data_IF_309501007530
#
_entry.id   IF_309501007530
#
_cell.length_a   1.000
_cell.length_b   1.000
_cell.length_c   1.000
_cell.angle_alpha   90.00
_cell.angle_beta   90.00
_cell.angle_gamma   90.00
#
_symmetry.space_group_name_H-M   'P 1'
#
loop_
_entity.id
_entity.type
_entity.pdbx_description
1 polymer ?
#
# COMPACT_ATOMS: atom_id res chain seq x y z
N UNK A 1 -22.84 -21.95 1.83
CA UNK A 1 -22.34 -21.65 1.00
C UNK A 1 -21.84 -20.35 0.47
N UNK A 2 -20.44 -20.48 0.78
CA UNK A 2 -19.53 -18.70 1.21
C UNK A 2 -19.80 -18.62 -0.13
N UNK A 3 -19.89 -17.52 -0.48
CA UNK A 3 -19.67 -16.56 -1.47
C UNK A 3 -18.14 -16.41 -1.37
N UNK A 4 -17.31 -16.88 -2.27
CA UNK A 4 -16.19 -16.56 -2.21
C UNK A 4 -15.58 -15.09 -3.28
N UNK A 5 -15.80 -13.97 -1.98
CA UNK A 5 -15.46 -12.75 -2.22
C UNK A 5 -13.96 -12.35 -1.71
N UNK A 6 -12.91 -11.76 -2.20
CA UNK A 6 -12.06 -11.86 -1.50
C UNK A 6 -11.84 -9.80 -1.45
N UNK A 7 -12.54 -9.79 -0.42
CA UNK A 7 -12.34 -8.17 0.64
C UNK A 7 -12.58 -8.95 1.58
N UNK A 8 -11.78 -7.59 2.95
CA UNK A 8 -11.56 -7.61 4.05
C UNK A 8 -12.57 -8.31 4.88
N UNK A 9 -14.19 -7.61 4.48
CA UNK A 9 -15.53 -7.72 4.69
C UNK A 9 -15.91 -9.05 4.72
N UNK A 10 -14.97 -9.69 3.27
CA UNK A 10 -15.89 -10.87 2.99
C UNK A 10 -15.01 -11.97 3.43
N UNK A 11 -14.05 -12.06 4.29
CA UNK A 11 -13.27 -12.95 4.84
C UNK A 11 -13.79 -12.80 6.78
N UNK A 12 -14.25 -11.58 6.98
CA UNK A 12 -14.68 -11.21 8.53
C UNK A 12 -16.32 -12.03 8.70
N UNK A 13 -16.49 -12.85 9.99
CA UNK A 13 -17.50 -13.45 9.94
C UNK A 13 -19.07 -12.98 9.51
N UNK A 14 -19.23 -11.17 9.89
CA UNK A 14 -20.29 -10.00 9.75
C UNK A 14 -21.00 -10.33 8.15
N UNK A 15 -22.04 -9.75 8.39
CA UNK A 15 -22.80 -9.91 7.42
C UNK A 15 -22.26 -8.69 6.83
N UNK A 16 -22.49 -8.40 5.56
CA UNK A 16 -22.37 -7.40 4.51
C UNK A 16 -22.95 -5.99 5.24
N UNK A 17 -22.70 -5.10 5.87
CA UNK A 17 -22.81 -3.85 5.89
C UNK A 17 -22.31 -2.72 4.85
N UNK A 18 -23.01 -2.55 3.93
CA UNK A 18 -22.89 -1.54 2.75
C UNK A 18 -22.30 -0.26 3.35
N UNK A 19 -22.50 -0.01 4.54
CA UNK A 19 -22.35 1.40 5.58
C UNK A 19 -20.55 1.22 4.99
N UNK A 20 -20.77 0.45 6.43
CA UNK A 20 -18.86 -0.14 6.93
C UNK A 20 -18.11 -0.60 5.77
N UNK A 21 -18.53 -0.85 4.44
CA UNK A 21 -18.36 -0.88 3.23
C UNK A 21 -17.72 0.70 2.58
N UNK A 22 -18.75 1.62 2.11
CA UNK A 22 -18.27 2.55 1.32
C UNK A 22 -17.32 3.57 3.03
N UNK A 23 -17.60 3.09 4.09
CA UNK A 23 -16.90 3.84 4.87
C UNK A 23 -14.91 3.60 4.61
N UNK A 24 -15.38 2.12 4.81
CA UNK A 24 -13.63 1.87 4.89
C UNK A 24 -13.13 2.22 3.37
N UNK A 25 -13.81 2.10 1.97
CA UNK A 25 -13.46 2.53 0.74
C UNK A 25 -13.35 3.54 0.75
N UNK A 26 -13.59 4.86 1.41
CA UNK A 26 -13.85 6.53 1.43
C UNK A 26 -12.09 6.65 2.38
N UNK A 27 -12.02 6.25 3.60
CA UNK A 27 -10.86 6.08 4.14
C UNK A 27 -9.56 5.37 3.57
N UNK A 28 -9.80 4.46 2.58
CA UNK A 28 -8.61 4.58 1.83
C UNK A 28 -8.54 5.04 0.57
N UNK A 29 -9.14 5.72 0.15
CA UNK A 29 -8.88 6.53 -1.01
C UNK A 29 -8.21 8.28 -0.36
N UNK A 30 -9.05 8.39 0.96
CA UNK A 30 -8.01 9.73 1.42
C UNK A 30 -7.00 9.31 2.16
N UNK A 31 -6.53 8.06 2.61
CA UNK A 31 -5.47 7.91 2.86
C UNK A 31 -4.27 7.53 1.66
N UNK A 32 -5.16 7.23 0.40
CA UNK A 32 -4.18 6.82 -0.75
C UNK A 32 -3.84 8.09 -1.11
N UNK A 33 -4.79 9.47 -1.47
CA UNK A 33 -4.80 10.69 -1.38
C UNK A 33 -3.42 11.13 -1.08
N UNK A 34 -3.69 10.60 0.68
CA UNK A 34 -2.31 11.51 1.70
C UNK A 34 -1.06 11.03 1.47
N UNK A 35 -0.75 9.58 1.61
CA UNK A 35 0.44 9.27 1.00
C UNK A 35 1.29 9.35 -0.18
N UNK A 36 0.24 10.36 -1.14
CA UNK A 36 0.74 10.68 -2.60
C UNK A 36 1.02 11.78 -2.62
N UNK A 37 0.42 12.81 -1.68
CA UNK A 37 0.84 14.22 -1.53
C UNK A 37 1.92 14.08 -0.82
N UNK A 38 2.66 13.21 0.70
CA UNK A 38 3.64 13.19 1.36
C UNK A 38 4.60 12.56 0.20
N UNK A 39 4.74 11.94 -0.53
CA UNK A 39 5.54 11.03 -1.68
C UNK A 39 5.97 12.66 -2.88
N UNK A 40 5.17 13.25 -3.06
CA UNK A 40 5.38 14.13 -3.86
C UNK A 40 6.06 15.83 -3.21
N UNK A 41 5.78 15.82 -2.00
CA UNK A 41 6.45 16.52 -1.19
C UNK A 41 7.94 16.22 -0.54
N UNK A 42 7.98 15.32 -0.37
CA UNK A 42 8.98 14.73 0.03
C UNK A 42 10.42 14.46 -1.26
N UNK A 43 9.72 14.47 -2.15
CA UNK A 43 10.80 13.49 -3.69
C UNK A 43 10.68 14.89 -4.50
N UNK A 44 10.07 16.15 -4.28
CA UNK A 44 10.11 17.68 -4.76
C UNK A 44 11.30 17.71 -5.25
N UNK A 45 12.61 18.10 -4.62
CA UNK A 45 14.08 18.60 -4.58
C UNK A 45 14.45 17.46 -5.63
N UNK A 46 14.53 16.30 -5.74
CA UNK A 46 15.47 15.15 -6.46
C UNK A 46 14.64 14.81 -7.37
N UNK A 47 13.27 15.21 -7.42
CA UNK A 47 12.27 15.30 -8.82
C UNK A 47 12.39 16.36 -9.69
N UNK A 48 12.69 17.66 -8.94
CA UNK A 48 13.00 18.94 -9.84
C UNK A 48 14.53 18.79 -10.41
N UNK A 49 15.24 17.86 -10.34
CA UNK A 49 16.86 17.28 -10.83
C UNK A 49 16.47 16.42 -11.91
N UNK A 50 15.92 15.42 -11.95
CA UNK A 50 15.78 13.74 -12.21
C UNK A 50 14.88 14.03 -13.07
N UNK A 51 13.37 14.20 -12.82
CA UNK A 51 12.35 14.36 -13.10
C UNK A 51 11.65 15.57 -13.86
N UNK A 52 12.47 16.63 -14.17
CA UNK A 52 11.63 17.77 -14.53
C UNK A 52 10.40 18.06 -15.21
N UNK A 53 9.92 16.81 -15.94
CA UNK A 53 8.33 16.70 -16.44
C UNK A 53 7.92 16.31 -15.44
N UNK A 54 7.74 16.15 -14.60
CA UNK A 54 6.54 15.83 -13.18
C UNK A 54 5.79 17.09 -12.98
N UNK A 55 4.33 16.83 -12.82
CA UNK A 55 3.62 18.18 -12.68
C UNK A 55 3.84 19.23 -11.59
N UNK A 56 4.70 18.57 -10.64
CA UNK A 56 5.01 19.72 -9.42
C UNK A 56 6.19 20.69 -9.52
N UNK A 57 7.07 19.86 -9.92
CA UNK A 57 8.37 20.46 -10.75
C UNK A 57 8.05 21.06 -12.11
N UNK A 58 7.04 21.52 -12.50
CA UNK A 58 6.26 21.84 -13.98
C UNK A 58 5.78 23.53 -13.40
N UNK A 59 5.46 23.69 -11.92
CA UNK A 59 4.91 24.35 -11.36
C UNK A 59 3.08 24.52 -11.81
N UNK A 60 2.88 23.29 -12.16
CA UNK A 60 1.25 23.27 -13.03
C UNK A 60 0.05 23.68 -11.83
N UNK A 61 0.88 23.03 -10.62
CA UNK A 61 0.43 23.29 -9.27
C UNK A 61 1.13 23.31 -7.95
N UNK A 62 0.32 24.00 -6.98
CA UNK A 62 1.43 24.94 -6.17
C UNK A 62 1.64 23.66 -5.06
N UNK A 63 2.58 23.45 -4.27
CA UNK A 63 3.08 22.58 -3.41
C UNK A 63 2.14 23.19 -1.83
N UNK A 64 1.85 24.06 -1.78
CA UNK A 64 1.05 24.59 -0.94
C UNK A 64 -0.60 24.28 -0.85
N UNK A 65 -1.24 24.65 -1.68
CA UNK A 65 -2.46 23.71 -2.40
C UNK A 65 -2.71 22.32 -2.00
N UNK A 66 -1.48 21.50 -2.45
CA UNK A 66 -1.28 20.21 -2.07
C UNK A 66 -1.52 19.75 -0.78
N UNK A 67 -0.89 20.25 0.19
CA UNK A 67 -1.09 20.51 1.16
C UNK A 67 -1.86 20.62 2.06
N UNK A 68 -2.56 21.78 1.31
CA UNK A 68 -3.87 22.45 2.11
C UNK A 68 -5.51 20.89 1.57
N UNK A 69 -4.94 20.63 0.43
CA UNK A 69 -6.13 19.38 0.01
C UNK A 69 -5.84 18.31 1.05
N UNK A 70 -4.40 17.79 1.22
CA UNK A 70 -4.07 17.06 2.19
C UNK A 70 -4.69 16.81 3.78
N UNK A 71 -4.22 18.06 4.32
CA UNK A 71 -5.26 18.37 5.66
C UNK A 71 -6.41 18.44 5.41
N UNK A 72 -7.46 18.47 4.25
CA UNK A 72 -8.71 18.49 4.44
C UNK A 72 -8.78 16.82 4.55
N UNK A 73 -8.12 16.08 3.44
CA UNK A 73 -8.19 14.37 3.34
C UNK A 73 -8.01 14.21 4.28
N UNK A 74 -7.15 14.32 5.36
CA UNK A 74 -6.57 13.98 6.91
C UNK A 74 -7.81 14.48 7.65
N UNK A 75 -8.44 15.47 7.76
CA UNK A 75 -9.80 15.46 8.97
C UNK A 75 -10.69 14.48 8.05
N UNK A 76 -11.07 14.55 6.99
CA UNK A 76 -12.31 13.78 6.55
C UNK A 76 -12.07 12.50 6.90
N UNK A 77 -10.66 11.59 6.95
CA UNK A 77 -10.06 10.53 7.03
C UNK A 77 -10.21 10.20 8.75
N UNK A 78 -10.08 11.15 9.65
CA UNK A 78 -10.35 10.81 10.75
C UNK A 78 -11.85 10.81 11.34
N UNK A 79 -12.22 11.97 10.70
CA UNK A 79 -13.40 11.95 10.76
C UNK A 79 -14.90 10.90 10.66
N UNK A 80 -14.23 9.66 9.75
CA UNK A 80 -14.77 8.47 9.65
C UNK A 80 -14.46 7.42 9.87
N UNK A 81 -13.40 7.70 10.66
CA UNK A 81 -12.70 6.76 11.50
C UNK A 81 -13.25 6.83 12.89
N UNK A 82 -13.70 8.14 13.31
CA UNK A 82 -14.60 8.04 14.75
C UNK A 82 -16.16 7.82 14.38
N UNK A 83 -16.49 7.35 13.31
CA UNK A 83 -17.86 6.76 12.71
C UNK A 83 -17.58 5.23 13.11
N UNK A 84 -17.13 4.68 13.24
CA UNK A 84 -16.32 3.28 13.18
C UNK A 84 -16.78 2.52 14.50
N UNK A 85 -15.12 2.29 14.92
CA UNK A 85 -14.21 1.63 16.27
C UNK A 85 -13.59 2.61 16.87
N UNK A 86 -13.64 2.67 18.22
CA UNK A 86 -11.97 3.18 19.03
C UNK A 86 -10.50 2.81 18.39
N UNK A 87 -11.17 1.21 18.10
CA UNK A 87 -9.58 0.51 17.66
C UNK A 87 -8.79 0.87 16.47
N UNK A 88 -10.13 1.16 15.15
CA UNK A 88 -9.32 1.78 14.13
C UNK A 88 -8.97 3.27 13.91
N UNK A 89 -9.51 3.74 14.67
CA UNK A 89 -8.95 5.29 15.11
C UNK A 89 -8.16 5.17 15.53
N UNK A 90 -7.29 4.13 16.56
CA UNK A 90 -6.07 3.81 17.27
C UNK A 90 -5.00 3.09 16.03
N UNK A 91 -5.61 2.40 15.00
CA UNK A 91 -4.98 1.89 13.55
C UNK A 91 -4.97 3.42 12.87
N UNK A 92 -5.89 4.14 12.93
CA UNK A 92 -5.50 5.60 12.19
C UNK A 92 -4.59 6.62 12.60
N UNK A 93 -4.61 6.35 13.30
CA UNK A 93 -2.90 7.21 14.35
C UNK A 93 -1.62 6.14 14.31
N UNK A 94 -1.91 5.30 14.29
CA UNK A 94 -0.65 4.33 13.93
C UNK A 94 -0.03 5.21 12.02
N UNK A 95 -1.51 4.45 11.07
CA UNK A 95 -0.78 4.71 10.26
C UNK A 95 -0.41 6.33 9.45
N UNK A 96 -1.10 7.29 10.28
CA UNK A 96 -0.78 8.63 10.06
C UNK A 96 0.38 8.91 11.10
N UNK A 97 0.73 8.15 12.13
CA UNK A 97 2.57 8.46 12.41
C UNK A 97 3.60 7.93 12.20
N UNK A 98 3.00 6.82 11.23
CA UNK A 98 4.13 5.65 10.30
C UNK A 98 4.06 6.75 9.01
N UNK A 99 3.27 7.47 8.20
CA UNK A 99 3.22 8.30 7.23
C UNK A 99 4.15 9.81 7.70
N UNK A 100 4.16 10.10 8.94
CA UNK A 100 4.65 11.29 8.94
C UNK A 100 6.04 10.66 9.31
N UNK A 101 7.12 9.99 9.81
CA UNK A 101 7.72 9.27 9.91
C UNK A 101 8.21 9.30 8.31
N UNK A 102 7.93 8.41 7.49
CA UNK A 102 8.29 8.28 5.94
C UNK A 102 7.97 9.73 5.59
N UNK A 103 7.40 10.60 5.49
CA UNK A 103 7.72 12.30 5.31
C UNK A 103 9.13 12.51 5.57
N UNK A 104 9.36 12.77 6.67
CA UNK A 104 10.95 12.73 7.68
C UNK A 104 11.93 11.59 7.12
N UNK A 105 11.70 11.20 6.14
CA UNK A 105 13.08 9.70 5.40
C UNK A 105 12.79 9.00 6.80
N UNK A 106 12.32 8.65 7.63
CA UNK A 106 12.28 8.21 9.22
C UNK A 106 13.49 8.63 9.82
N UNK A 107 13.90 10.16 9.69
CA UNK A 107 14.64 10.62 10.48
C UNK A 107 16.04 9.83 10.13
N UNK A 108 16.33 9.06 9.20
CA UNK A 108 17.33 8.72 8.97
C UNK A 108 18.63 8.97 7.78
N UNK A 109 17.56 10.01 6.43
CA UNK A 109 17.68 10.70 5.86
C UNK A 109 18.65 10.26 4.89
N UNK A 110 19.63 10.66 4.06
CA UNK A 110 20.21 9.70 2.94
C UNK A 110 21.09 8.82 3.21
N UNK A 111 21.09 8.33 4.40
CA UNK A 111 21.80 6.65 4.68
C UNK A 111 20.46 6.28 4.56
N UNK A 112 19.61 6.18 4.72
CA UNK A 112 18.29 5.47 4.22
C UNK A 112 18.33 4.82 2.64
N UNK A 113 18.27 6.08 1.82
CA UNK A 113 18.16 6.55 0.42
C UNK A 113 18.96 5.65 0.11
N UNK A 114 20.29 5.28 0.33
CA UNK A 114 20.90 4.70 -0.23
C UNK A 114 20.99 3.46 -0.03
N UNK A 115 20.39 3.04 0.53
CA UNK A 115 19.30 1.63 0.56
C UNK A 115 18.07 1.14 0.33
N UNK A 116 18.48 1.34 -1.52
CA UNK A 116 17.33 1.71 -2.31
C UNK A 116 16.03 0.05 -1.98
N UNK A 117 16.79 -1.14 -1.64
CA UNK A 117 15.72 -1.73 -1.33
C UNK A 117 14.63 -1.82 0.17
N UNK A 118 15.45 -1.46 0.99
CA UNK A 118 15.04 -1.22 2.23
C UNK A 118 13.77 -0.17 2.40
N UNK A 119 14.69 0.88 1.40
CA UNK A 119 13.75 2.13 1.31
C UNK A 119 12.39 2.28 1.02
N UNK A 120 12.60 1.34 -0.31
CA UNK A 120 11.23 0.55 -0.73
C UNK A 120 10.11 0.33 0.48
N UNK A 121 11.01 -0.90 0.93
CA UNK A 121 9.86 -1.85 1.86
C UNK A 121 9.67 -1.06 3.02
N UNK A 122 10.19 -0.25 3.01
CA UNK A 122 9.87 0.88 4.44
C UNK A 122 8.50 1.66 4.02
N UNK A 123 8.11 2.09 2.42
CA UNK A 123 7.17 2.81 2.30
C UNK A 123 6.39 1.40 1.89
N UNK A 124 6.27 0.68 1.15
CA UNK A 124 5.34 -0.38 1.41
C UNK A 124 4.52 -1.23 2.63
N UNK A 125 5.50 -0.90 3.76
CA UNK A 125 4.66 -1.04 4.81
C UNK A 125 3.42 0.03 5.07
N UNK A 126 3.22 0.99 4.58
CA UNK A 126 2.62 2.26 4.62
C UNK A 126 0.97 1.46 4.21
N UNK A 127 1.17 0.53 3.19
CA UNK A 127 0.02 -0.01 2.63
C UNK A 127 -0.27 -1.11 3.71
N UNK A 128 0.64 -1.83 4.06
CA UNK A 128 0.45 -2.53 4.67
C UNK A 128 -0.41 -2.66 6.49
N UNK A 129 0.04 -1.08 6.80
CA UNK A 129 -1.05 -0.63 8.08
C UNK A 129 -2.35 -0.22 7.64
N UNK A 130 -2.01 0.38 6.36
CA UNK A 130 -4.03 0.93 6.26
C UNK A 130 -4.70 0.03 6.18
N UNK A 131 -4.18 -1.71 5.68
CA UNK A 131 -4.47 -2.87 5.65
C UNK A 131 -5.03 -3.64 6.95
N UNK A 132 -4.53 -3.64 7.86
CA UNK A 132 -4.60 -3.91 9.30
C UNK A 132 -5.89 -2.88 9.41
N UNK A 133 -5.81 -1.71 9.45
CA UNK A 133 -6.48 -0.57 10.23
C UNK A 133 -8.05 -0.85 9.52
N UNK A 134 -8.22 -1.00 8.15
CA UNK A 134 -9.40 -1.72 7.30
C UNK A 134 -9.22 -2.87 8.27
N UNK A 135 -9.09 -3.53 8.70
CA UNK A 135 -9.72 -4.65 8.89
C UNK A 135 -10.48 -4.36 10.22
N UNK A 136 -9.75 -4.23 10.80
CA UNK A 136 -10.22 -3.22 12.32
C UNK A 136 -11.26 -2.64 12.31
N UNK A 137 -11.76 -2.21 11.27
CA UNK A 137 -13.18 -1.45 11.03
C UNK A 137 -14.11 -2.89 10.91
N UNK A 138 -14.26 -3.73 9.85
CA UNK A 138 -15.01 -5.05 10.15
C UNK A 138 -15.02 -5.97 10.98
N UNK A 139 -13.40 -6.46 12.24
CA UNK A 139 -13.33 -7.18 12.87
C UNK A 139 -12.67 -6.63 14.01
N UNK A 140 -12.93 -5.92 15.38
CA UNK A 140 -11.44 -5.67 15.90
C UNK A 140 -10.51 -7.01 16.59
N UNK A 141 -11.04 -8.45 16.40
CA UNK A 141 -9.87 -9.50 16.86
C UNK A 141 -10.05 -10.05 15.46
N UNK A 142 -9.42 -8.97 14.15
CA UNK A 142 -8.88 -9.67 13.34
C UNK A 142 -7.68 -10.75 13.34
N UNK A 143 -6.38 -10.65 14.08
CA UNK A 143 -5.65 -11.32 13.93
C UNK A 143 -6.07 -13.22 14.31
N UNK A 144 -6.98 -13.06 15.23
CA UNK A 144 -7.61 -14.62 15.32
C UNK A 144 -7.77 -15.33 14.71
N UNK A 145 -7.86 -15.20 13.43
CA UNK A 145 -8.32 -16.20 12.26
C UNK A 145 -7.10 -16.02 11.12
N UNK A 146 -6.67 -17.44 11.05
CA UNK A 146 -5.36 -17.41 10.46
C UNK A 146 -6.11 -17.23 9.03
N UNK A 147 -7.07 -16.87 8.12
CA UNK A 147 -7.08 -16.70 7.15
C UNK A 147 -7.19 -15.10 6.55
N UNK A 148 -7.21 -14.43 7.47
CA UNK A 148 -6.57 -13.15 7.22
C UNK A 148 -5.14 -12.67 7.43
N UNK A 149 -4.78 -13.43 8.27
CA UNK A 149 -2.93 -13.64 7.63
C UNK A 149 -2.85 -14.17 6.48
N UNK A 150 -3.46 -14.90 6.30
CA UNK A 150 -3.34 -15.41 4.84
C UNK A 150 -3.47 -14.28 3.57
N UNK A 151 -4.89 -13.56 3.66
CA UNK A 151 -5.75 -12.82 2.97
C UNK A 151 -4.29 -11.20 2.96
N UNK A 152 -3.71 -10.64 4.15
CA UNK A 152 -2.70 -10.19 4.18
C UNK A 152 -1.56 -10.28 3.70
N UNK A 153 -0.70 -11.47 3.58
CA UNK A 153 0.40 -12.16 2.97
C UNK A 153 -0.39 -12.36 1.36
N UNK A 154 -0.90 -12.28 0.88
CA UNK A 154 -1.29 -12.57 -0.51
C UNK A 154 -1.80 -10.58 -0.98
N UNK A 155 -2.44 -10.00 -0.11
CA UNK A 155 -2.33 -8.31 -0.72
C UNK A 155 -1.24 -8.52 -0.91
N UNK A 156 -0.50 -8.27 -0.01
CA UNK A 156 0.89 -7.79 0.43
C UNK A 156 1.85 -8.21 -0.67
N UNK A 157 2.05 -9.15 -0.98
CA UNK A 157 2.73 -9.67 -1.97
C UNK A 157 2.37 -9.34 -3.71
N UNK A 158 1.10 -9.03 -3.50
CA UNK A 158 0.37 -8.56 -4.99
C UNK A 158 0.87 -7.30 -5.03
N UNK A 159 1.05 -6.08 -4.12
CA UNK A 159 1.41 -4.79 -3.82
C UNK A 159 3.15 -5.08 -3.85
N UNK A 160 3.74 -5.40 -3.50
CA UNK A 160 5.26 -5.93 -3.99
C UNK A 160 5.35 -6.44 -5.37
N UNK A 161 4.95 -7.33 -6.24
CA UNK A 161 4.64 -7.62 -7.45
C UNK A 161 4.55 -6.11 -8.20
N UNK A 162 3.54 -5.53 -8.19
CA UNK A 162 3.15 -4.35 -8.66
C UNK A 162 3.94 -3.59 -8.60
N UNK A 163 4.73 -3.37 -7.34
CA UNK A 163 5.47 -2.25 -7.01
C UNK A 163 6.88 -2.57 -7.68
N UNK A 164 7.47 -3.95 -8.23
CA UNK A 164 8.51 -4.37 -8.62
C UNK A 164 8.24 -3.70 -10.44
N UNK A 165 7.13 -4.15 -10.73
CA UNK A 165 6.57 -3.82 -12.17
C UNK A 165 6.70 -2.71 -12.77
N UNK A 166 6.09 -1.56 -11.18
CA UNK A 166 6.22 -0.61 -12.04
C UNK A 166 7.65 0.29 -12.27
N UNK A 167 8.82 -0.55 -11.46
CA UNK A 167 9.97 0.39 -11.40
C UNK A 167 10.73 -0.73 -12.14
N UNK A 168 10.19 -1.42 -13.11
CA UNK A 168 10.97 -1.96 -13.97
C UNK A 168 11.14 -1.59 -15.74
N UNK A 169 12.22 -1.13 -16.10
CA UNK A 169 12.49 -0.06 -17.11
C UNK A 169 13.94 -1.10 -17.97
N UNK A 170 14.07 -0.85 -19.29
CA UNK A 170 14.98 -1.62 -20.07
C UNK A 170 15.93 -0.15 -19.59
N UNK A 171 17.43 -0.59 -20.02
CA UNK A 171 18.48 0.52 -19.67
C UNK A 171 18.77 1.47 -20.78
N UNK A 172 17.80 2.01 -22.03
CA UNK A 172 18.01 2.74 -22.35
C UNK A 172 16.69 3.99 -21.99
N UNK A 173 15.94 3.35 -20.95
CA UNK A 173 14.76 3.95 -20.58
C UNK A 173 14.59 4.75 -18.92
N UNK A 174 16.11 4.19 -18.44
CA UNK A 174 16.75 4.73 -16.95
C UNK A 174 16.93 6.47 -17.09
N UNK A 175 15.95 6.36 -15.95
CA UNK A 175 16.60 7.73 -15.55
C UNK A 175 17.90 8.39 -14.57
N UNK A 176 18.85 9.00 -14.34
CA UNK A 176 19.99 9.31 -13.57
C UNK A 176 19.71 9.08 -12.39
N UNK A 177 18.10 9.49 -11.84
CA UNK A 177 18.74 9.23 -10.63
C UNK A 177 18.55 7.68 -9.87
N UNK A 178 18.38 6.88 -11.04
CA UNK A 178 18.76 5.33 -10.65
C UNK A 178 17.67 4.61 -10.02
N UNK A 179 16.36 5.31 -10.12
CA UNK A 179 14.84 4.63 -9.20
C UNK A 179 14.41 3.68 -9.42
N UNK A 180 15.08 2.61 -10.07
CA UNK A 180 14.61 1.41 -10.36
C UNK A 180 14.80 0.19 -10.49
N UNK A 181 14.14 -0.74 -9.77
CA UNK A 181 14.42 -2.16 -9.49
C UNK A 181 15.44 -2.86 -10.78
N UNK A 182 15.12 -2.46 -11.53
CA UNK A 182 16.10 -2.79 -13.49
C UNK A 182 17.39 -1.76 -13.25
N UNK A 183 17.46 -1.05 -12.51
CA UNK A 183 19.16 -0.30 -12.26
C UNK A 183 19.82 -0.93 -11.87
N UNK A 184 18.89 -0.84 -10.28
CA UNK A 184 19.75 -1.72 -8.92
C UNK A 184 20.08 -3.04 -8.90
N UNK A 185 18.93 -3.43 -9.71
CA UNK A 185 19.17 -5.51 -9.28
C UNK A 185 19.61 -5.78 -10.51
N UNK A 186 19.39 -4.91 -11.65
CA UNK A 186 19.10 -5.98 -13.17
C UNK A 186 18.21 -5.99 -13.19
N UNK A 187 18.03 -6.08 -15.04
CA UNK A 187 16.75 -6.36 -15.62
C UNK A 187 16.10 -7.64 -15.49
N UNK A 188 17.17 -8.56 -16.03
CA UNK A 188 16.83 -10.26 -15.93
C UNK A 188 16.43 -10.54 -14.50
N UNK A 189 17.48 -10.31 -13.36
CA UNK A 189 17.27 -10.59 -12.14
C UNK A 189 15.43 -9.74 -11.55
N UNK A 190 15.07 -9.01 -11.92
CA UNK A 190 14.23 -7.96 -11.47
C UNK A 190 12.94 -8.91 -11.89
N UNK A 191 12.87 -9.16 -13.26
CA UNK A 191 12.20 -10.15 -13.82
C UNK A 191 11.73 -11.48 -13.33
N UNK A 192 12.79 -11.69 -13.20
CA UNK A 192 12.72 -13.07 -12.36
C UNK A 192 11.97 -13.24 -10.81
N UNK A 193 12.51 -12.58 -10.15
CA UNK A 193 12.09 -12.13 -9.10
C UNK A 193 10.45 -11.84 -8.87
N UNK A 194 9.95 -10.99 -9.98
CA UNK A 194 8.36 -10.91 -9.97
C UNK A 194 8.26 -12.18 -10.46
N UNK A 195 8.20 -13.25 -11.46
CA UNK A 195 8.09 -14.28 -12.09
C UNK A 195 7.82 -15.21 -10.58
N UNK A 196 8.74 -15.47 -10.00
CA UNK A 196 9.08 -16.24 -8.73
C UNK A 196 7.91 -15.89 -7.53
N UNK A 197 7.36 -14.59 -7.46
CA UNK A 197 7.02 -14.41 -6.28
C UNK A 197 5.13 -14.67 -7.04
N UNK A 198 5.49 -14.29 -8.45
CA UNK A 198 4.02 -14.35 -8.62
C UNK A 198 3.40 -16.11 -8.74
N UNK A 199 4.80 -17.02 -9.00
CA UNK A 199 4.28 -18.40 -9.11
C UNK A 199 4.06 -18.77 -7.79
N UNK A 200 4.70 -18.28 -6.94
CA UNK A 200 4.88 -18.45 -5.33
C UNK A 200 3.49 -18.49 -4.64
N UNK A 201 2.42 -17.37 -4.60
CA UNK A 201 1.03 -16.77 -4.59
C UNK A 201 0.63 -17.72 -4.91
N UNK A 202 1.01 -17.87 -6.75
CA UNK A 202 -0.20 -18.67 -7.34
C UNK A 202 -0.28 -20.35 -6.90
N UNK A 203 1.35 -20.44 -6.30
CA UNK A 203 1.18 -22.14 -6.30
C UNK A 203 0.65 -22.30 -4.44
N UNK A 204 0.63 -21.26 -3.78
CA UNK A 204 -0.21 -20.71 -2.77
C UNK A 204 -1.29 -21.23 -2.59
N UNK A 205 -2.10 -20.19 -3.53
CA UNK A 205 -3.57 -20.53 -3.65
C UNK A 205 -3.98 -21.38 -4.47
N UNK A 206 -3.17 -21.76 -4.97
CA UNK A 206 -3.49 -23.51 -5.76
C UNK A 206 -3.42 -24.68 -4.60
N UNK A 207 -2.68 -24.42 -4.09
CA UNK A 207 -2.39 -25.52 -2.74
C UNK A 207 -3.13 -25.30 -1.93
N UNK A 208 -4.19 -24.71 -1.38
CA UNK A 208 -5.12 -24.54 -0.42
C UNK A 208 -6.44 -24.32 -1.29
N UNK A 209 -6.64 -24.72 -2.56
CA UNK A 209 -7.94 -24.84 -3.26
C UNK A 209 -7.36 -26.25 -3.06
N UNK A 210 -6.63 -26.78 -3.37
CA UNK A 210 -6.07 -28.40 -3.39
C UNK A 210 -6.60 -28.96 -2.16
N UNK A 211 -6.22 -28.56 -1.03
CA UNK A 211 -6.32 -28.73 0.71
C UNK A 211 -7.32 -28.78 1.01
N UNK A 212 -8.54 -27.65 0.92
CA UNK A 212 -9.53 -27.48 1.01
C UNK A 212 -10.69 -28.11 0.47
N UNK A 213 -10.57 -29.29 -0.42
CA UNK A 213 -11.55 -29.77 -1.43
C UNK A 213 -12.57 -28.95 -1.70
N UNK A 214 -12.49 -28.13 -3.10
CA UNK A 214 -13.63 -27.48 -3.29
C UNK A 214 -14.64 -28.47 -3.60
N UNK A 215 -15.43 -27.96 -2.25
CA UNK A 215 -16.54 -28.17 -2.41
C UNK A 215 -17.59 -27.48 -3.49
N UNK A 216 -17.10 -27.45 -4.67
CA UNK A 216 -17.81 -26.98 -5.53
C UNK A 216 -18.48 -27.17 -7.10
N UNK A 217 -18.03 -28.64 -6.48
CA UNK A 217 -18.98 -29.17 -7.21
C UNK A 217 -19.97 -30.80 -6.96
N UNK A 218 -20.84 -30.64 -5.74
CA UNK A 218 -21.71 -31.02 -5.37
C UNK A 218 -22.65 -29.75 -5.01
#
# INVERSE_FOLDING_TARGET
MGVGVLSSQAITEGAFVLTSFLTAFAIMILYLFHIRVIDEVRDYYHDTIHHSNRPLPRGTHSLQELELWDRVALLLFFTLLLTTNPWAFLGGIMVWGYTFMARHEFFIGPRLKNKFFLYNTLNLVQLFLLQTTIYVIFQVQWFKDPSVWLHLWLLGNLSLILELFRKVRRKEQESSGQDTYSANFGFRRTLSAISFLTLLSGGICFLLLFLYKISFLA
#
